data_IF_861990586205
#
_entry.id   IF_861990586205
#
_cell.length_a   1.000
_cell.length_b   1.000
_cell.length_c   1.000
_cell.angle_alpha   90.00
_cell.angle_beta   90.00
_cell.angle_gamma   90.00
#
_symmetry.space_group_name_H-M   'P 1'
#
loop_
_entity.id
_entity.type
_entity.pdbx_description
1 polymer ?
#
# COMPACT_ATOMS: atom_id res chain seq x y z
N UNK A 1 -57.92 22.77 -42.85
CA UNK A 1 -56.65 22.30 -43.35
C UNK A 1 -55.35 23.24 -43.59
N UNK A 2 -54.43 23.61 -42.43
CA UNK A 2 -53.40 24.06 -42.65
C UNK A 2 -52.66 24.62 -41.63
N UNK A 3 -51.24 23.78 -41.45
CA UNK A 3 -50.89 24.09 -39.67
C UNK A 3 -50.23 25.46 -39.80
N UNK A 4 -50.03 26.31 -38.95
CA UNK A 4 -49.59 26.81 -38.43
C UNK A 4 -48.09 26.28 -37.86
N UNK A 5 -46.87 26.80 -38.27
CA UNK A 5 -45.65 25.90 -37.88
C UNK A 5 -44.91 27.52 -36.98
N UNK A 6 -44.72 27.20 -35.70
CA UNK A 6 -44.37 28.46 -35.34
C UNK A 6 -42.48 28.04 -34.92
N UNK A 7 -41.74 28.91 -35.68
CA UNK A 7 -40.77 28.18 -35.62
C UNK A 7 -39.99 29.00 -34.21
N UNK A 8 -39.81 27.67 -32.94
CA UNK A 8 -39.17 28.82 -32.00
C UNK A 8 -37.71 28.56 -31.96
N UNK A 9 -36.95 29.20 -31.93
CA UNK A 9 -35.61 29.67 -32.38
C UNK A 9 -34.93 29.46 -30.70
N UNK A 10 -34.22 28.26 -30.00
CA UNK A 10 -34.15 28.08 -29.25
C UNK A 10 -32.82 28.57 -29.41
N UNK A 11 -32.52 29.54 -28.66
CA UNK A 11 -31.39 30.68 -27.99
C UNK A 11 -30.68 29.64 -27.41
N UNK A 12 -29.24 28.49 -27.90
CA UNK A 12 -28.18 27.97 -27.06
C UNK A 12 -27.50 29.11 -26.37
N UNK A 13 -27.72 29.21 -25.21
CA UNK A 13 -26.53 29.40 -24.47
C UNK A 13 -25.54 29.10 -23.94
N UNK A 14 -24.32 28.93 -25.21
CA UNK A 14 -23.11 28.67 -24.82
C UNK A 14 -22.51 28.65 -23.28
N UNK A 15 -22.89 27.60 -22.11
CA UNK A 15 -22.03 27.63 -20.78
C UNK A 15 -20.61 27.45 -21.42
N UNK A 16 -20.04 28.90 -21.22
CA UNK A 16 -18.32 28.44 -21.20
C UNK A 16 -18.41 28.16 -19.52
N UNK A 17 -18.28 26.90 -18.90
CA UNK A 17 -18.74 26.66 -17.69
C UNK A 17 -17.18 25.78 -17.97
N UNK A 18 -15.85 26.12 -17.00
CA UNK A 18 -15.04 25.68 -16.83
C UNK A 18 -15.56 24.29 -16.78
N UNK A 19 -15.28 23.11 -17.15
CA UNK A 19 -15.73 22.21 -16.47
C UNK A 19 -15.03 21.50 -15.56
N UNK A 20 -15.75 21.58 -14.63
CA UNK A 20 -15.05 21.03 -12.98
C UNK A 20 -14.58 19.37 -13.30
N UNK A 21 -13.55 19.06 -13.08
CA UNK A 21 -13.02 17.68 -13.86
C UNK A 21 -13.88 16.74 -12.55
N UNK A 22 -14.71 16.03 -13.13
CA UNK A 22 -15.65 14.47 -12.57
C UNK A 22 -14.48 13.48 -11.37
N UNK A 23 -15.31 13.08 -10.59
CA UNK A 23 -14.45 12.39 -9.08
C UNK A 23 -14.29 11.43 -9.99
N UNK A 24 -12.75 11.25 -10.10
CA UNK A 24 -11.78 10.07 -10.35
C UNK A 24 -11.05 10.75 -11.42
N UNK A 25 -11.57 11.56 -12.29
CA UNK A 25 -10.67 12.29 -13.36
C UNK A 25 -9.41 12.57 -13.33
N UNK A 26 -8.40 12.32 -14.17
CA UNK A 26 -7.00 12.48 -13.66
C UNK A 26 -6.83 14.05 -14.01
N UNK A 27 -6.22 14.51 -13.03
CA UNK A 27 -5.19 15.40 -12.63
C UNK A 27 -4.21 15.94 -13.57
N UNK A 28 -4.73 16.94 -14.47
CA UNK A 28 -3.33 17.14 -15.61
C UNK A 28 -2.78 18.09 -15.45
N UNK A 29 -3.12 18.84 -13.90
CA UNK A 29 -1.91 19.96 -13.62
C UNK A 29 -1.15 19.36 -12.05
N UNK A 30 -1.24 17.80 -12.13
CA UNK A 30 -0.10 17.41 -11.39
C UNK A 30 1.47 16.33 -11.93
N UNK A 31 2.14 17.20 -11.44
CA UNK A 31 3.63 16.89 -11.92
C UNK A 31 3.90 16.77 -13.07
N UNK A 32 3.53 17.40 -14.01
CA UNK A 32 4.08 17.00 -15.44
C UNK A 32 4.86 17.56 -15.98
N UNK A 33 6.13 16.55 -16.66
CA UNK A 33 6.77 16.55 -17.62
C UNK A 33 6.82 17.16 -18.81
N UNK A 34 7.64 17.60 -19.18
CA UNK A 34 7.28 17.74 -21.18
C UNK A 34 7.66 16.52 -21.78
N UNK A 35 8.17 15.25 -21.57
CA UNK A 35 8.31 14.36 -22.25
C UNK A 35 7.22 13.12 -21.98
N UNK A 36 6.41 13.69 -20.83
CA UNK A 36 5.22 12.76 -20.88
C UNK A 36 3.59 13.74 -20.12
N UNK A 37 3.21 14.91 -20.91
CA UNK A 37 2.22 15.61 -20.49
C UNK A 37 0.82 15.21 -19.92
N UNK A 38 0.38 15.70 -18.50
CA UNK A 38 -0.80 15.05 -18.11
C UNK A 38 -0.88 13.55 -17.12
N UNK A 39 0.54 13.02 -17.50
CA UNK A 39 1.37 11.93 -16.83
C UNK A 39 1.45 11.38 -15.38
N UNK A 40 1.84 12.52 -14.44
CA UNK A 40 2.60 13.09 -13.56
C UNK A 40 3.62 13.09 -13.33
N UNK A 41 4.66 12.49 -12.26
CA UNK A 41 6.03 12.53 -11.74
C UNK A 41 6.35 11.07 -12.74
N UNK A 42 7.32 10.73 -13.93
CA UNK A 42 8.35 10.08 -14.12
C UNK A 42 9.93 10.37 -13.52
N UNK A 43 10.00 8.81 -13.64
CA UNK A 43 12.00 8.37 -13.59
C UNK A 43 12.24 7.73 -14.58
N UNK A 44 13.54 8.46 -15.00
CA UNK A 44 14.04 7.10 -16.33
C UNK A 44 14.56 6.47 -15.24
N UNK A 45 14.99 5.11 -15.46
CA UNK A 45 15.98 4.34 -14.71
C UNK A 45 17.44 4.71 -15.13
N UNK A 46 18.54 5.28 -14.13
CA UNK A 46 20.17 5.32 -14.34
C UNK A 46 20.55 4.33 -15.43
N UNK A 47 20.57 3.03 -15.12
CA UNK A 47 20.66 1.63 -15.71
C UNK A 47 19.46 1.18 -17.15
N UNK A 48 20.07 1.18 -18.30
CA UNK A 48 18.77 0.38 -18.95
C UNK A 48 19.15 -1.08 -18.57
N UNK A 49 17.77 -2.04 -18.11
CA UNK A 49 18.15 -3.51 -18.00
C UNK A 49 17.91 -3.98 -16.74
N UNK A 50 17.77 -3.19 -15.37
CA UNK A 50 17.53 -3.11 -14.38
C UNK A 50 15.86 -3.13 -13.75
N UNK A 51 15.47 -3.55 -12.78
CA UNK A 51 13.82 -3.01 -12.27
C UNK A 51 13.92 -2.20 -11.24
N UNK A 52 13.80 -1.28 -10.87
CA UNK A 52 13.49 -0.65 -10.00
C UNK A 52 11.99 -0.33 -9.21
N UNK A 53 11.55 -0.72 -7.85
CA UNK A 53 10.33 -0.74 -7.40
C UNK A 53 10.24 0.59 -6.77
N UNK A 54 8.86 1.05 -6.92
CA UNK A 54 8.21 1.85 -6.16
C UNK A 54 7.76 0.94 -4.44
N UNK A 55 8.41 2.02 -3.67
CA UNK A 55 7.67 1.16 -2.22
C UNK A 55 6.41 1.66 -1.31
N UNK A 56 6.37 3.20 -1.63
CA UNK A 56 5.46 3.87 -0.42
C UNK A 56 5.34 5.15 -1.30
N UNK A 57 4.51 6.16 -0.95
CA UNK A 57 4.09 7.16 -1.13
C UNK A 57 3.70 7.74 0.47
N UNK A 58 4.28 8.49 0.82
CA UNK A 58 3.88 9.35 1.87
C UNK A 58 3.71 10.83 2.01
N UNK A 59 2.66 11.80 2.65
CA UNK A 59 2.08 13.01 2.73
C UNK A 59 2.52 13.41 4.18
N UNK A 60 3.25 14.59 3.81
CA UNK A 60 3.92 15.83 5.00
C UNK A 60 2.67 16.36 5.17
N UNK A 61 2.14 16.84 6.36
CA UNK A 61 1.44 17.86 6.98
C UNK A 61 1.74 19.25 6.54
N UNK A 62 2.62 19.43 5.78
CA UNK A 62 3.16 20.70 5.43
C UNK A 62 2.48 20.46 3.73
N UNK A 63 2.10 19.59 3.01
CA UNK A 63 1.62 19.38 1.63
C UNK A 63 2.29 18.37 0.89
N UNK A 64 3.58 18.62 1.55
CA UNK A 64 5.06 17.83 0.33
C UNK A 64 4.42 16.68 0.68
N UNK A 65 5.04 15.92 -0.80
CA UNK A 65 5.17 14.45 -0.77
C UNK A 65 6.09 13.47 -0.81
N UNK A 66 6.52 12.55 -0.34
CA UNK A 66 7.60 11.62 -0.41
C UNK A 66 7.51 10.36 -0.61
N UNK A 67 8.30 10.45 -2.21
CA UNK A 67 8.40 8.90 -3.43
C UNK A 67 9.28 7.86 -2.30
N UNK A 68 8.83 7.08 -2.21
CA UNK A 68 10.07 5.92 -1.82
C UNK A 68 10.09 5.14 -2.74
N UNK A 69 11.45 4.75 -2.98
CA UNK A 69 11.48 3.39 -4.09
C UNK A 69 13.34 2.24 -3.61
N UNK A 70 13.08 1.40 -4.56
CA UNK A 70 14.65 0.87 -4.68
C UNK A 70 14.88 1.00 -6.17
N UNK A 71 16.03 1.35 -6.10
CA UNK A 71 16.63 1.55 -7.73
C UNK A 71 17.86 1.00 -7.46
N UNK A 72 18.63 0.19 -9.07
CA UNK A 72 19.92 -0.15 -9.07
C UNK A 72 20.78 0.68 -9.50
N UNK A 73 21.97 0.56 -9.28
CA UNK A 73 23.23 1.58 -9.47
C UNK A 73 23.77 1.61 -10.49
N UNK A 74 23.38 0.57 -11.58
CA UNK A 74 23.90 -0.17 -12.84
C UNK A 74 25.25 -0.43 -12.77
N UNK A 75 26.43 -0.57 -11.31
CA UNK A 75 27.07 -1.68 -10.82
C UNK A 75 27.03 -2.60 -9.67
N UNK A 76 25.64 -3.35 -10.22
CA UNK A 76 25.05 -4.72 -9.64
C UNK A 76 24.82 -4.19 -8.04
N UNK A 77 24.56 -3.33 -7.30
CA UNK A 77 24.08 -2.55 -6.04
C UNK A 77 22.67 -1.91 -6.35
N UNK A 78 22.10 -2.48 -5.33
CA UNK A 78 20.75 -1.68 -5.18
C UNK A 78 20.64 -0.30 -3.87
N UNK A 79 20.32 0.57 -4.11
CA UNK A 79 19.98 1.73 -3.32
C UNK A 79 18.24 2.16 -2.94
N UNK A 80 18.30 2.76 -2.26
CA UNK A 80 16.95 3.35 -1.19
C UNK A 80 17.19 4.97 -1.95
N UNK A 81 16.03 4.72 -2.83
CA UNK A 81 15.82 6.53 -3.03
C UNK A 81 14.41 7.10 -2.73
N UNK A 82 14.75 8.27 -2.24
CA UNK A 82 13.66 9.20 -1.42
C UNK A 82 12.98 10.40 -2.15
N UNK A 83 12.90 10.82 -3.01
CA UNK A 83 12.25 11.79 -3.87
C UNK A 83 11.04 12.89 -2.87
N UNK A 84 11.55 14.05 -3.00
CA UNK A 84 10.41 14.96 -2.15
C UNK A 84 10.10 15.85 -3.28
N UNK A 85 8.53 16.39 -3.27
CA UNK A 85 7.60 16.43 -4.29
C UNK A 85 7.12 17.52 -3.62
N UNK A 86 6.64 18.79 -4.01
CA UNK A 86 6.16 19.67 -3.77
C UNK A 86 4.58 18.81 -3.99
N UNK A 87 3.24 19.90 -3.10
CA UNK A 87 1.70 19.36 -2.90
C UNK A 87 0.95 19.25 -4.31
N UNK A 88 1.35 19.70 -5.50
CA UNK A 88 1.09 19.78 -6.90
C UNK A 88 2.44 18.69 -7.94
N UNK A 89 3.20 18.10 -7.48
CA UNK A 89 3.71 16.61 -7.94
C UNK A 89 5.12 17.18 -8.49
N UNK A 90 5.35 18.30 -8.86
CA UNK A 90 6.90 18.62 -9.06
C UNK A 90 7.99 18.48 -7.96
N UNK A 91 9.27 18.58 -8.47
CA UNK A 91 10.02 18.36 -7.56
C UNK A 91 10.68 19.66 -6.18
N UNK A 92 10.10 19.32 -4.90
CA UNK A 92 11.25 20.46 -4.09
C UNK A 92 12.77 19.93 -4.47
N UNK A 93 13.28 21.11 -5.30
CA UNK A 93 14.20 21.52 -5.37
C UNK A 93 15.39 21.72 -3.88
N UNK A 94 14.92 21.73 -2.88
CA UNK A 94 15.62 21.90 -1.60
C UNK A 94 15.60 20.67 -0.78
N UNK A 95 14.95 19.50 -1.16
CA UNK A 95 15.32 18.51 -0.58
C UNK A 95 17.31 17.61 -0.95
N UNK A 96 17.74 17.69 -0.38
CA UNK A 96 18.76 16.44 -0.96
C UNK A 96 19.19 16.62 -1.94
N UNK A 97 19.55 16.37 -3.30
CA UNK A 97 20.49 16.58 -4.43
C UNK A 97 19.48 16.45 -5.51
N UNK A 98 18.78 17.93 -5.68
CA UNK A 98 17.53 18.41 -6.45
C UNK A 98 16.38 17.66 -6.69
N UNK A 99 16.08 17.47 -4.80
CA UNK A 99 14.65 17.02 -4.99
C UNK A 99 15.06 15.48 -4.65
N UNK A 100 16.26 14.82 -4.74
CA UNK A 100 16.57 13.56 -4.46
C UNK A 100 17.47 13.06 -3.50
N UNK A 101 17.22 11.61 -2.29
CA UNK A 101 17.88 11.35 -1.68
C UNK A 101 18.44 9.84 -2.00
N UNK A 102 19.82 9.59 -1.89
CA UNK A 102 20.00 7.86 -2.21
C UNK A 102 20.67 7.60 -0.95
N UNK A 103 20.40 6.61 -0.82
CA UNK A 103 21.17 5.79 0.60
C UNK A 103 21.61 4.82 -0.19
N UNK A 104 22.94 4.23 0.10
CA UNK A 104 23.21 2.92 0.20
C UNK A 104 22.77 1.74 1.60
N UNK A 105 21.69 0.69 1.34
CA UNK A 105 21.13 0.10 2.56
C UNK A 105 22.47 -0.36 3.38
N UNK A 106 21.57 -0.32 4.60
CA UNK A 106 23.24 -0.91 5.60
C UNK A 106 23.50 -2.03 5.67
N UNK A 107 23.82 -2.88 4.55
CA UNK A 107 23.95 -4.60 4.05
C UNK A 107 24.22 -4.25 2.65
N UNK A 108 25.43 -5.59 2.19
CA UNK A 108 25.27 -5.52 0.63
C UNK A 108 23.31 -5.87 -0.08
N UNK A 109 23.35 -7.20 0.76
CA UNK A 109 22.14 -7.45 -0.17
C UNK A 109 21.08 -6.72 0.75
N UNK A 110 21.01 -5.67 1.00
CA UNK A 110 19.87 -4.52 1.76
C UNK A 110 19.02 -4.09 0.56
N UNK A 111 17.66 -4.31 1.03
CA UNK A 111 16.78 -3.66 0.33
C UNK A 111 15.41 -2.85 1.16
N UNK A 112 14.89 -1.49 0.38
CA UNK A 112 14.03 -0.69 1.21
C UNK A 112 12.25 -1.84 1.11
N UNK A 113 11.62 -2.24 2.52
CA UNK A 113 10.75 -3.04 2.29
C UNK A 113 9.43 -2.22 2.53
N UNK A 114 9.75 -0.89 3.24
CA UNK A 114 8.82 -0.08 3.52
C UNK A 114 9.18 1.21 4.08
N UNK A 115 8.64 2.11 3.75
CA UNK A 115 9.22 3.50 4.55
C UNK A 115 7.73 4.33 4.66
N UNK A 116 7.82 5.09 5.38
CA UNK A 116 7.08 6.65 5.98
C UNK A 116 7.41 7.38 6.28
N UNK A 117 6.26 8.54 6.69
CA UNK A 117 7.05 9.66 7.78
C UNK A 117 6.71 9.24 9.24
N UNK A 118 7.61 9.82 9.88
CA UNK A 118 7.24 9.67 11.64
C UNK A 118 5.79 11.67 11.78
N UNK A 119 5.90 10.92 13.37
CA UNK A 119 4.62 12.37 13.46
C UNK A 119 5.15 13.95 12.98
N UNK A 120 6.61 13.78 13.21
CA UNK A 120 7.49 15.09 12.67
C UNK A 120 7.77 15.17 11.29
N UNK A 121 7.08 14.29 10.27
CA UNK A 121 7.41 14.42 9.10
C UNK A 121 8.75 14.02 8.34
N UNK A 122 9.30 13.38 9.41
CA UNK A 122 10.67 13.11 9.20
C UNK A 122 10.76 11.58 8.25
N UNK A 123 11.24 10.99 7.37
CA UNK A 123 11.15 9.71 6.81
C UNK A 123 11.96 8.64 7.66
N UNK A 124 11.27 7.92 7.79
CA UNK A 124 11.36 6.52 8.30
C UNK A 124 11.34 5.16 7.22
N UNK A 125 12.51 4.61 7.77
CA UNK A 125 12.77 3.31 6.48
C UNK A 125 13.13 1.97 7.26
N UNK A 126 12.81 1.22 6.56
CA UNK A 126 12.51 -0.48 6.96
C UNK A 126 13.96 -1.02 5.65
N UNK A 127 14.51 -1.51 6.26
CA UNK A 127 15.37 -2.74 5.36
C UNK A 127 15.69 -3.93 5.75
N UNK A 128 15.20 -4.97 4.29
CA UNK A 128 15.95 -6.30 4.66
C UNK A 128 17.05 -6.68 4.30
N UNK A 129 17.58 -7.77 4.29
CA UNK A 129 18.35 -8.59 3.98
C UNK A 129 19.70 -8.39 4.69
N UNK A 130 19.67 -8.05 5.67
CA UNK A 130 20.57 -7.53 6.92
C UNK A 130 20.65 -8.32 7.89
N UNK A 131 19.71 -9.73 8.10
CA UNK A 131 19.95 -10.54 9.01
C UNK A 131 19.03 -10.25 9.75
N UNK A 132 18.86 -8.64 10.79
CA UNK A 132 18.24 -8.15 11.47
C UNK A 132 16.94 -7.10 10.86
N UNK A 133 16.39 -6.89 11.49
CA UNK A 133 15.56 -5.46 11.35
C UNK A 133 16.54 -4.76 11.07
N UNK A 134 16.58 -3.72 9.83
CA UNK A 134 17.06 -2.21 9.93
C UNK A 134 15.97 -0.92 9.87
N UNK A 135 16.39 -0.02 10.55
CA UNK A 135 15.38 1.21 10.52
C UNK A 135 16.62 1.94 10.22
N UNK A 136 16.11 3.25 9.36
CA UNK A 136 16.85 4.48 8.80
C UNK A 136 15.56 5.49 9.69
N UNK A 137 16.14 6.66 9.97
CA UNK A 137 15.34 8.02 9.58
C UNK A 137 15.94 8.93 9.29
N UNK A 138 15.79 10.00 8.77
CA UNK A 138 16.11 11.08 7.65
C UNK A 138 15.26 12.18 8.18
N UNK A 139 16.63 13.19 8.68
CA UNK A 139 15.98 14.46 8.83
C UNK A 139 14.93 14.97 7.70
N UNK A 140 14.24 16.00 7.87
CA UNK A 140 13.24 16.92 6.45
C UNK A 140 14.48 16.82 5.33
N UNK A 141 15.73 17.60 5.64
CA UNK A 141 16.71 17.29 4.70
C UNK A 141 16.97 16.82 3.79
N UNK A 142 16.61 15.14 4.18
CA UNK A 142 17.27 13.89 3.86
C UNK A 142 18.34 13.46 4.59
N UNK A 143 19.42 14.09 5.19
CA UNK A 143 20.61 14.08 5.68
C UNK A 143 20.04 12.72 6.55
N UNK A 144 20.70 12.20 7.07
CA UNK A 144 20.46 10.54 8.29
C UNK A 144 20.17 11.73 9.84
N UNK A 145 19.31 10.85 10.67
CA UNK A 145 18.55 12.26 11.98
C UNK A 145 19.35 11.12 13.21
N UNK A 146 20.32 11.74 13.61
CA UNK A 146 21.12 11.69 14.61
C UNK A 146 20.52 11.49 15.73
N UNK A 147 19.42 11.52 15.85
CA UNK A 147 18.48 12.01 16.71
C UNK A 147 18.37 10.55 17.56
N UNK A 148 18.37 9.73 16.52
CA UNK A 148 17.97 8.25 16.39
C UNK A 148 19.33 7.48 16.86
N UNK A 149 19.80 7.17 18.16
CA UNK A 149 21.21 6.34 18.64
C UNK A 149 22.60 7.11 17.96
N UNK A 150 22.27 8.73 17.45
CA UNK A 150 23.78 8.95 17.43
C UNK A 150 24.09 8.91 15.61
N UNK A 151 23.31 8.09 15.18
CA UNK A 151 23.43 7.69 13.62
C UNK A 151 22.51 7.74 12.65
N UNK A 152 21.49 7.81 12.91
CA UNK A 152 20.19 7.64 12.20
C UNK A 152 19.81 6.41 11.58
N UNK A 153 20.31 5.36 12.14
CA UNK A 153 19.72 3.94 12.31
C UNK A 153 19.59 2.99 13.48
N UNK A 154 18.95 2.37 13.94
CA UNK A 154 18.15 1.71 14.81
C UNK A 154 18.35 -0.15 14.00
N UNK A 155 18.54 -0.54 14.63
CA UNK A 155 18.89 -2.53 14.65
C UNK A 155 17.94 -3.27 15.29
N UNK A 156 17.07 -3.94 15.18
CA UNK A 156 16.37 -4.54 15.91
C UNK A 156 16.80 -6.11 15.93
N UNK A 157 17.64 -6.99 16.61
CA UNK A 157 17.56 -8.00 16.38
C UNK A 157 16.47 -9.07 17.26
N UNK A 158 15.62 -10.33 17.01
CA UNK A 158 14.73 -11.14 17.34
C UNK A 158 15.89 -12.31 18.26
N UNK A 159 16.61 -12.91 16.96
CA UNK A 159 17.84 -13.21 17.59
C UNK A 159 16.92 -15.48 18.12
N UNK A 160 15.90 -15.03 16.87
CA UNK A 160 14.95 -16.58 17.58
C UNK A 160 16.12 -17.89 16.74
N UNK A 161 17.18 -17.83 16.26
CA UNK A 161 17.78 -19.08 15.91
C UNK A 161 16.98 -19.21 14.47
N UNK A 162 18.01 -20.40 13.82
CA UNK A 162 18.00 -20.26 12.31
C UNK A 162 18.99 -19.39 11.50
N UNK A 163 18.05 -19.35 10.42
CA UNK A 163 18.76 -18.74 9.44
C UNK A 163 19.03 -16.90 9.67
N UNK A 164 18.94 -16.44 10.76
CA UNK A 164 18.56 -15.26 11.25
C UNK A 164 18.50 -14.37 10.41
N UNK A 165 17.34 -14.43 9.53
CA UNK A 165 16.80 -13.95 8.41
C UNK A 165 15.19 -13.14 8.61
N UNK A 166 15.93 -11.91 9.77
CA UNK A 166 14.59 -11.28 10.11
C UNK A 166 14.65 -10.23 8.91
N UNK A 167 13.32 -10.02 8.87
CA UNK A 167 12.78 -9.16 7.48
C UNK A 167 11.53 -7.77 8.25
N UNK A 168 11.60 -6.64 8.18
CA UNK A 168 10.56 -5.81 8.38
C UNK A 168 9.91 -5.97 7.51
N UNK A 169 8.36 -6.16 7.47
CA UNK A 169 7.47 -5.88 6.45
C UNK A 169 6.72 -4.47 6.35
N UNK A 170 6.29 -3.77 7.74
CA UNK A 170 6.05 -2.76 7.78
C UNK A 170 6.42 -2.24 8.96
N UNK A 171 6.80 -0.81 8.78
CA UNK A 171 7.15 0.37 9.33
C UNK A 171 5.54 1.39 9.59
N UNK A 172 5.82 1.65 11.11
CA UNK A 172 4.84 3.19 11.11
C UNK A 172 4.98 3.73 12.35
N UNK A 173 4.70 5.26 12.17
CA UNK A 173 4.91 6.11 13.78
C UNK A 173 3.71 6.01 14.91
N UNK A 174 3.87 6.00 15.73
CA UNK A 174 3.21 6.28 17.05
C UNK A 174 2.39 7.63 17.07
N UNK A 175 1.71 8.30 17.66
CA UNK A 175 0.81 9.23 18.21
C UNK A 175 2.33 9.86 19.09
N UNK A 176 3.01 8.83 20.19
CA UNK A 176 4.02 9.53 20.74
C UNK A 176 5.39 9.67 19.73
N UNK A 177 5.35 9.74 18.90
CA UNK A 177 6.39 9.78 17.57
C UNK A 177 7.58 8.39 17.54
N UNK A 178 6.69 7.66 18.14
CA UNK A 178 7.55 6.30 18.72
C UNK A 178 7.75 5.27 17.54
N UNK A 179 8.34 4.26 17.00
CA UNK A 179 8.96 3.57 15.99
C UNK A 179 8.19 2.64 16.00
N UNK A 180 7.18 1.92 15.10
CA UNK A 180 6.67 0.58 15.31
C UNK A 180 6.53 -0.36 14.49
N UNK A 181 7.46 -1.75 13.90
CA UNK A 181 7.83 -2.40 13.16
C UNK A 181 7.21 -3.99 13.42
N UNK A 182 6.75 -4.25 12.24
CA UNK A 182 6.11 -5.76 11.78
C UNK A 182 6.86 -6.17 11.01
N UNK A 183 6.94 -7.31 11.09
CA UNK A 183 7.86 -8.18 10.51
C UNK A 183 7.66 -9.65 10.69
N UNK A 184 8.34 -10.77 9.69
CA UNK A 184 8.61 -12.07 9.47
C UNK A 184 10.33 -12.47 10.46
N UNK A 185 10.15 -12.66 10.95
CA UNK A 185 11.27 -12.90 12.23
C UNK A 185 11.85 -14.98 12.30
N UNK A 186 12.68 -15.01 11.72
CA UNK A 186 13.29 -16.57 11.19
C UNK A 186 13.32 -17.36 12.73
N UNK A 187 12.99 -18.32 12.52
CA UNK A 187 13.02 -19.53 13.38
C UNK A 187 13.56 -20.48 13.38
N UNK A 188 13.41 -21.98 13.66
CA UNK A 188 14.33 -22.91 13.11
C UNK A 188 13.75 -23.74 12.14
N UNK A 189 12.61 -23.21 11.47
CA UNK A 189 11.98 -24.10 10.41
C UNK A 189 11.42 -22.88 9.18
N UNK A 190 11.01 -21.98 9.94
CA UNK A 190 9.74 -20.92 9.51
C UNK A 190 10.03 -19.74 9.85
N UNK A 191 9.37 -18.31 9.54
CA UNK A 191 9.57 -17.47 10.09
C UNK A 191 7.84 -16.89 11.28
N UNK A 192 8.03 -16.78 12.41
CA UNK A 192 7.27 -16.09 13.04
C UNK A 192 6.91 -14.63 12.58
N UNK A 193 5.98 -14.04 13.31
CA UNK A 193 5.51 -12.71 13.45
C UNK A 193 6.09 -11.97 14.36
N UNK A 194 7.20 -11.39 14.20
CA UNK A 194 7.99 -10.14 15.64
C UNK A 194 6.97 -8.45 15.23
N UNK A 195 6.53 -8.51 16.06
CA UNK A 195 6.29 -6.66 16.38
C UNK A 195 7.51 -5.88 17.19
N UNK A 196 7.76 -4.65 17.07
CA UNK A 196 8.92 -4.35 17.44
C UNK A 196 8.18 -2.46 18.15
N UNK A 197 8.12 -2.52 18.94
CA UNK A 197 8.18 -0.85 19.53
C UNK A 197 9.01 0.04 20.53
N UNK A 198 9.80 0.52 19.26
CA UNK A 198 10.91 1.61 20.14
C UNK A 198 10.03 3.15 19.82
N UNK A 199 10.86 3.57 21.11
CA UNK A 199 10.41 5.18 21.44
C UNK A 199 11.43 6.01 20.42
N UNK A 200 11.06 7.51 20.20
CA UNK A 200 11.46 8.45 19.00
C UNK A 200 13.07 8.31 18.99
N UNK A 201 13.91 7.87 20.36
CA UNK A 201 15.35 7.86 20.11
C UNK A 201 15.92 6.79 19.47
N UNK A 202 15.28 5.84 19.89
CA UNK A 202 15.76 4.27 19.12
C UNK A 202 15.95 3.86 20.47
N UNK A 203 15.13 4.00 21.54
CA UNK A 203 15.29 3.26 23.33
C UNK A 203 14.02 2.23 22.82
N UNK A 204 13.91 0.86 23.42
CA UNK A 204 13.11 0.50 23.44
C UNK A 204 12.01 1.19 24.31
N UNK A 205 10.80 0.91 24.01
CA UNK A 205 9.49 1.11 24.30
C UNK A 205 9.03 0.59 25.48
N UNK A 206 8.96 1.20 26.92
CA UNK A 206 8.81 0.64 28.12
C UNK A 206 8.24 0.20 28.58
N UNK A 207 7.91 -1.13 29.09
CA UNK A 207 7.07 -1.84 29.41
C UNK A 207 6.36 -2.94 28.46
N UNK A 208 6.92 -2.79 26.96
CA UNK A 208 6.38 -3.44 25.74
C UNK A 208 7.81 -4.43 25.27
N UNK A 209 6.37 -5.67 25.83
CA UNK A 209 7.55 -7.25 25.20
C UNK A 209 8.84 -7.29 25.99
N UNK A 210 9.84 -8.09 25.56
CA UNK A 210 11.10 -7.83 25.74
C UNK A 210 11.90 -7.20 25.67
N UNK A 211 12.15 -5.86 26.12
CA UNK A 211 12.77 -4.52 25.75
C UNK A 211 13.15 -4.63 24.27
N UNK A 212 11.36 -3.72 23.82
CA UNK A 212 10.37 -3.38 22.94
C UNK A 212 10.15 -4.61 21.76
N UNK A 213 9.76 -5.95 22.41
CA UNK A 213 10.21 -7.02 21.09
C UNK A 213 8.90 -7.93 21.54
N UNK A 214 8.06 -8.40 20.53
CA UNK A 214 7.16 -9.39 21.21
C UNK A 214 7.13 -10.46 19.62
N UNK A 215 7.31 -11.43 20.02
CA UNK A 215 7.46 -12.70 18.89
C UNK A 215 5.81 -13.31 19.72
N UNK A 216 5.10 -13.52 18.21
CA UNK A 216 3.92 -14.52 18.22
C UNK A 216 3.50 -15.76 17.09
N UNK A 217 3.68 -16.62 17.84
CA UNK A 217 3.94 -17.97 17.10
C UNK A 217 3.00 -18.10 15.68
N UNK A 218 3.44 -18.64 14.61
CA UNK A 218 2.96 -19.15 13.83
C UNK A 218 3.29 -20.53 13.22
N UNK A 219 2.48 -21.52 12.38
CA UNK A 219 2.55 -22.61 12.25
C UNK A 219 3.17 -22.28 10.62
N UNK A 220 2.60 -21.50 9.98
CA UNK A 220 3.84 -21.31 8.56
C UNK A 220 4.23 -19.91 8.66
N UNK A 221 4.92 -19.47 7.85
CA UNK A 221 5.83 -18.14 7.43
C UNK A 221 5.48 -16.96 7.61
N UNK A 222 5.59 -16.58 8.19
CA UNK A 222 5.10 -14.95 7.49
C UNK A 222 5.75 -14.36 6.74
N UNK A 223 5.29 -14.16 5.48
CA UNK A 223 5.51 -13.96 4.08
C UNK A 223 5.05 -12.63 3.87
N UNK A 224 4.54 -11.73 4.31
CA UNK A 224 3.70 -10.40 4.47
C UNK A 224 2.71 -10.27 5.61
N UNK A 225 2.89 -8.84 5.52
CA UNK A 225 2.12 -7.52 6.47
C UNK A 225 1.81 -6.55 5.86
N UNK A 226 0.58 -6.64 5.76
CA UNK A 226 0.02 -5.19 5.02
C UNK A 226 -0.10 -4.07 6.19
N UNK A 227 -0.46 -4.17 7.14
CA UNK A 227 -0.68 -3.08 8.33
C UNK A 227 0.19 -3.25 9.34
N UNK A 228 0.58 -2.61 10.12
CA UNK A 228 0.75 -2.11 11.75
C UNK A 228 0.57 -1.06 12.27
N UNK A 229 -0.48 -0.71 12.83
CA UNK A 229 -0.69 0.22 14.07
C UNK A 229 -1.37 0.26 15.18
N UNK A 230 -0.98 1.75 15.92
CA UNK A 230 -0.92 1.47 17.45
C UNK A 230 -1.91 2.45 17.78
N UNK A 231 -2.97 1.85 18.53
CA UNK A 231 -4.46 2.22 18.70
C UNK A 231 -3.95 3.93 19.86
N UNK A 232 -4.59 4.64 20.28
CA UNK A 232 -4.50 5.87 21.20
C UNK A 232 -4.32 4.96 22.81
N UNK A 233 -5.30 4.13 22.98
CA UNK A 233 -5.34 3.32 24.05
C UNK A 233 -3.97 2.35 24.35
N UNK A 234 -3.33 2.14 23.33
CA UNK A 234 -1.49 1.14 23.47
C UNK A 234 -1.89 0.10 22.51
N UNK A 235 -3.11 -0.36 22.55
CA UNK A 235 -2.89 -1.57 21.36
C UNK A 235 -2.58 -1.59 20.23
N UNK A 236 -2.05 -2.83 19.72
CA UNK A 236 -1.39 -2.57 18.60
C UNK A 236 -2.46 -3.43 17.75
N UNK A 237 -2.31 -3.56 16.44
CA UNK A 237 -2.80 -4.49 15.69
C UNK A 237 -1.33 -4.58 14.46
N UNK A 238 -1.65 -6.02 14.11
CA UNK A 238 -1.11 -6.19 12.36
C UNK A 238 -2.14 -7.12 11.73
N UNK A 239 -2.16 -7.08 10.75
CA UNK A 239 -2.60 -8.07 9.53
C UNK A 239 -1.86 -8.51 8.50
N UNK A 240 -1.75 -9.54 7.81
CA UNK A 240 -0.89 -10.09 6.90
C UNK A 240 -1.05 -11.87 6.11
N UNK A 241 -0.36 -12.32 6.08
CA UNK A 241 -0.29 -13.54 5.35
C UNK A 241 1.19 -14.36 6.36
N UNK A 242 0.39 -15.53 6.47
CA UNK A 242 1.44 -16.94 6.68
C UNK A 242 1.07 -17.37 5.37
N UNK A 243 2.44 -18.22 4.93
CA UNK A 243 2.26 -19.08 3.85
C UNK A 243 3.30 -20.27 3.71
N UNK A 244 2.21 -21.61 3.46
CA UNK A 244 2.46 -22.98 3.54
C UNK A 244 3.62 -23.11 2.69
N UNK A 245 3.03 -23.24 0.80
CA UNK A 245 3.20 -22.95 -0.12
C UNK A 245 2.63 -21.96 -1.19
N UNK A 246 3.32 -22.09 -2.26
CA UNK A 246 2.59 -21.39 -3.59
C UNK A 246 1.28 -20.90 -3.90
N UNK A 247 0.33 -22.22 -3.22
CA UNK A 247 -1.21 -22.27 -3.18
C UNK A 247 -1.80 -22.63 -1.98
N UNK A 248 -1.20 -22.28 -0.93
CA UNK A 248 -2.16 -22.42 0.18
C UNK A 248 -1.70 -21.18 1.46
N UNK A 249 -2.07 -19.89 0.99
CA UNK A 249 -1.77 -18.60 2.20
C UNK A 249 -3.16 -18.48 2.92
N UNK A 250 -2.71 -18.27 3.62
CA UNK A 250 -3.22 -18.07 5.35
C UNK A 250 -3.58 -16.56 5.70
N UNK A 251 -4.44 -15.56 5.77
CA UNK A 251 -4.63 -14.81 5.97
C UNK A 251 -4.91 -13.96 7.33
N UNK A 252 -4.25 -13.44 8.52
CA UNK A 252 -3.90 -13.28 9.89
C UNK A 252 -4.29 -12.13 10.38
N UNK A 253 -5.23 -11.40 11.18
CA UNK A 253 -5.20 -10.32 12.27
C UNK A 253 -4.61 -11.12 13.39
N UNK A 254 -3.48 -9.94 13.88
CA UNK A 254 -3.38 -10.29 15.31
C UNK A 254 -3.53 -8.66 16.25
N UNK A 255 -4.04 -8.98 17.48
CA UNK A 255 -3.88 -7.60 18.38
C UNK A 255 -3.44 -8.09 19.57
N UNK A 256 -2.48 -7.32 20.00
CA UNK A 256 -1.91 -7.05 21.05
C UNK A 256 -1.74 -5.83 22.11
N UNK A 257 -1.93 -6.29 23.54
CA UNK A 257 -2.04 -5.05 24.65
C UNK A 257 -0.79 -4.14 24.35
N UNK A 258 -1.35 -3.12 25.48
CA UNK A 258 0.07 -2.09 25.16
C UNK A 258 1.29 -2.38 25.83
N UNK A 259 1.28 -3.83 26.74
CA UNK A 259 2.71 -4.62 27.11
C UNK A 259 2.56 -5.41 26.13
N UNK A 260 2.52 -5.50 25.24
CA UNK A 260 2.72 -6.98 24.36
C UNK A 260 2.56 -8.08 24.58
N UNK A 261 1.56 -8.45 25.88
CA UNK A 261 0.88 -9.76 25.59
C UNK A 261 -0.55 -9.76 24.66
N UNK A 262 -0.51 -10.96 23.77
CA UNK A 262 -1.69 -11.21 23.34
C UNK A 262 -3.12 -10.52 23.77
N UNK A 263 -3.96 -10.16 22.87
CA UNK A 263 -5.34 -9.61 23.79
C UNK A 263 -6.13 -10.38 23.56
N UNK A 264 -6.92 -11.51 24.80
CA UNK A 264 -7.44 -12.18 25.24
C UNK A 264 -8.82 -12.22 24.70
N UNK A 265 -9.41 -11.05 24.24
CA UNK A 265 -10.53 -10.68 24.01
C UNK A 265 -11.13 -10.66 21.95
N UNK A 266 -9.46 -10.80 21.52
CA UNK A 266 -9.68 -10.64 20.44
C UNK A 266 -9.21 -12.22 19.59
N UNK A 267 -9.53 -12.36 18.56
CA UNK A 267 -9.23 -13.54 17.59
C UNK A 267 -9.89 -14.87 18.22
N UNK A 268 -9.81 -15.93 17.30
CA UNK A 268 -10.42 -17.38 17.09
C UNK A 268 -9.62 -18.45 17.26
N UNK A 269 -8.54 -18.02 16.91
CA UNK A 269 -7.05 -19.06 16.36
C UNK A 269 -6.47 -19.14 17.69
N UNK A 270 -6.12 -18.44 18.64
CA UNK A 270 -5.59 -18.25 19.30
C UNK A 270 -5.42 -16.79 20.06
N UNK A 271 -5.20 -16.86 21.38
CA UNK A 271 -5.52 -15.80 22.28
C UNK A 271 -4.61 -14.49 21.16
N UNK A 272 -5.46 -13.03 20.52
CA UNK A 272 -4.77 -12.75 20.40
C UNK A 272 -4.66 -12.69 18.46
N UNK A 273 -4.98 -14.14 18.52
CA UNK A 273 -5.16 -14.08 16.29
C UNK A 273 -5.97 -14.78 16.14
N UNK A 274 -5.98 -14.40 14.44
CA UNK A 274 -7.16 -15.01 14.00
C UNK A 274 -6.32 -15.14 12.26
N UNK A 275 -6.70 -16.35 12.33
CA UNK A 275 -6.99 -17.31 10.91
C UNK A 275 -7.42 -17.64 10.24
N UNK A 276 -7.42 -17.59 9.01
CA UNK A 276 -8.20 -17.80 7.91
C UNK A 276 -7.56 -18.16 6.86
N UNK A 277 -7.99 -19.76 6.42
CA UNK A 277 -7.32 -20.30 4.57
C UNK A 277 -8.69 -19.47 3.91
N UNK A 278 -8.66 -18.77 3.27
CA UNK A 278 -10.16 -18.66 2.01
C UNK A 278 -10.46 -19.79 0.97
N UNK A 279 -9.34 -20.20 1.03
CA UNK A 279 -9.51 -21.89 -0.24
C UNK A 279 -10.10 -22.46 0.59
N UNK A 280 -9.64 -22.58 1.57
CA UNK A 280 -10.57 -23.99 2.91
C UNK A 280 -11.76 -23.48 3.32
N UNK A 281 -12.21 -22.20 3.41
CA UNK A 281 -13.22 -21.65 4.05
C UNK A 281 -14.37 -21.49 3.13
N UNK A 282 -14.41 -21.45 1.68
CA UNK A 282 -15.06 -21.50 0.73
C UNK A 282 -15.45 -23.32 0.05
N UNK A 283 -15.00 -23.95 0.67
CA UNK A 283 -15.29 -25.24 0.17
C UNK A 283 -14.76 -25.71 -1.49
N UNK A 284 -14.07 -24.62 -1.84
CA UNK A 284 -13.32 -24.54 -3.55
C UNK A 284 -12.24 -25.13 -3.22
N UNK A 285 -11.90 -26.21 -3.96
CA UNK A 285 -10.46 -27.02 -4.27
C UNK A 285 -9.78 -25.59 -4.93
N UNK A 286 -10.08 -24.18 -5.23
CA UNK A 286 -9.02 -23.23 -5.66
C UNK A 286 -9.67 -21.78 -5.16
N UNK A 287 -8.76 -20.93 -4.85
CA UNK A 287 -7.16 -20.93 -4.83
C UNK A 287 -6.86 -20.06 -3.80
N UNK A 288 -5.63 -19.25 -4.15
CA UNK A 288 -5.15 -18.56 -3.52
C UNK A 288 -5.33 -17.44 -3.02
N UNK A 289 -5.80 -16.88 -2.11
CA UNK A 289 -5.50 -15.23 -1.57
C UNK A 289 -4.38 -14.69 -1.10
N UNK A 290 -4.46 -13.49 -1.79
CA UNK A 290 -3.25 -12.72 -1.19
C UNK A 290 -3.82 -11.08 -0.66
N UNK A 291 -3.01 -10.71 0.53
CA UNK A 291 -3.49 -9.99 1.04
C UNK A 291 -2.73 -8.35 0.79
N UNK A 292 -2.68 -7.93 -0.32
CA UNK A 292 -1.25 -6.89 -0.93
C UNK A 292 -1.25 -6.01 0.12
N UNK A 293 -2.84 -4.85 0.29
CA UNK A 293 -2.85 -4.02 1.81
C UNK A 293 -3.61 -4.30 2.47
N UNK A 294 -3.58 -3.77 3.92
CA UNK A 294 -4.45 -3.53 4.56
C UNK A 294 -4.98 -2.40 5.68
N UNK A 295 -5.78 -2.20 5.87
CA UNK A 295 -5.76 -0.57 6.83
C UNK A 295 -6.55 -1.44 8.38
N UNK A 296 -6.77 0.04 8.89
CA UNK A 296 -7.35 -0.31 10.45
C UNK A 296 -8.37 0.52 10.17
N UNK A 297 -9.57 0.47 10.98
CA UNK A 297 -10.96 1.36 10.91
C UNK A 297 -10.73 1.77 12.76
N UNK A 298 -11.48 3.03 12.74
CA UNK A 298 -11.38 3.69 14.20
C UNK A 298 -12.24 2.81 14.80
N UNK A 299 -13.33 1.97 14.34
CA UNK A 299 -14.00 1.04 15.55
C UNK A 299 -12.88 -0.20 16.25
N UNK A 300 -11.38 -0.25 15.48
CA UNK A 300 -10.69 -1.58 15.84
C UNK A 300 -10.95 -2.44 14.49
N UNK A 301 -11.82 -2.39 14.22
CA UNK A 301 -12.06 -3.61 12.24
C UNK A 301 -10.35 -3.37 11.68
N UNK A 302 -10.38 -4.26 10.75
CA UNK A 302 -9.13 -4.26 9.67
C UNK A 302 -9.24 -4.59 8.73
N UNK A 303 -9.56 -3.77 7.63
CA UNK A 303 -9.41 -4.57 6.66
C UNK A 303 -8.60 -4.69 5.63
N UNK A 304 -8.09 -5.88 5.11
CA UNK A 304 -7.26 -6.01 4.02
C UNK A 304 -8.00 -6.30 2.31
N UNK A 305 -7.09 -5.93 1.67
CA UNK A 305 -7.19 -6.36 0.15
C UNK A 305 -5.97 -6.29 -0.61
N UNK A 306 -6.94 -7.36 -1.70
CA UNK A 306 -5.58 -7.77 -2.29
C UNK A 306 -5.63 -8.57 -3.57
N UNK A 307 -5.92 -9.75 -3.62
CA UNK A 307 -6.05 -10.84 -4.81
C UNK A 307 -7.10 -11.91 -4.77
N UNK A 308 -7.66 -12.59 -5.22
CA UNK A 308 -8.29 -13.84 -5.39
C UNK A 308 -8.30 -14.44 -6.88
N UNK A 309 -7.21 -15.46 -6.71
CA UNK A 309 -7.55 -16.47 -7.35
C UNK A 309 -8.68 -17.26 -7.75
N UNK A 310 -9.31 -17.40 -8.01
CA UNK A 310 -10.14 -18.46 -8.48
C UNK A 310 -9.64 -19.28 -9.68
N UNK A 311 -9.24 -20.73 -8.85
CA UNK A 311 -8.44 -21.98 -9.91
C UNK A 311 -9.63 -22.91 -10.32
N UNK A 312 -11.12 -22.65 -10.18
CA UNK A 312 -11.79 -23.52 -10.51
C UNK A 312 -12.34 -23.08 -12.30
N UNK A 313 -11.95 -21.76 -12.38
CA UNK A 313 -12.18 -21.38 -13.52
C UNK A 313 -10.74 -21.17 -14.27
N UNK A 314 -9.94 -20.98 -14.62
CA UNK A 314 -9.12 -20.58 -15.47
C UNK A 314 -9.45 -19.49 -16.40
N UNK A 315 -10.20 -19.44 -16.68
CA UNK A 315 -10.64 -18.69 -17.51
C UNK A 315 -10.67 -17.01 -17.40
N UNK A 316 -11.30 -17.29 -15.95
CA UNK A 316 -11.59 -16.04 -14.93
C UNK A 316 -10.43 -15.02 -14.33
N UNK A 317 -9.55 -15.60 -14.30
CA UNK A 317 -8.26 -14.82 -13.74
C UNK A 317 -7.87 -14.70 -12.64
N UNK A 318 -7.49 -13.57 -12.15
CA UNK A 318 -7.35 -13.13 -10.72
C UNK A 318 -8.69 -11.98 -10.19
N UNK A 319 -9.50 -12.23 -9.33
CA UNK A 319 -9.78 -10.69 -9.08
C UNK A 319 -9.26 -10.01 -7.65
N UNK A 320 -10.40 -9.04 -7.52
CA UNK A 320 -9.67 -7.91 -6.89
C UNK A 320 -10.37 -8.66 -5.25
N UNK A 321 -10.19 -8.64 -4.35
CA UNK A 321 -10.62 -9.14 -2.85
C UNK A 321 -10.36 -8.02 -2.17
N UNK A 322 -11.08 -8.05 -1.27
CA UNK A 322 -11.34 -6.87 -0.06
C UNK A 322 -12.41 -8.08 1.04
N UNK A 323 -11.72 -7.69 2.37
CA UNK A 323 -11.89 -9.47 3.82
C UNK A 323 -12.12 -7.92 4.78
N UNK A 324 -12.77 -8.21 5.86
CA UNK A 324 -12.52 -7.39 7.07
C UNK A 324 -13.21 -8.18 8.09
N UNK A 325 -11.79 -7.59 9.12
CA UNK A 325 -11.96 -8.66 10.53
C UNK A 325 -13.11 -7.46 11.58
N UNK A 326 -13.23 -7.98 12.12
CA UNK A 326 -14.36 -7.04 13.22
C UNK A 326 -13.14 -6.33 14.41
N UNK A 327 -13.49 -5.92 15.26
CA UNK A 327 -12.68 -5.13 16.40
C UNK A 327 -12.72 -6.82 17.93
N UNK A 328 -13.39 -7.94 17.45
CA UNK A 328 -12.98 -8.81 17.89
C UNK A 328 -12.36 -10.13 17.44
N UNK A 329 -11.75 -9.74 16.05
CA UNK A 329 -10.77 -10.82 15.58
C UNK A 329 -11.94 -11.86 14.72
N UNK A 330 -13.11 -11.75 14.95
CA UNK A 330 -13.91 -12.60 13.73
C UNK A 330 -14.01 -11.70 12.37
N UNK A 331 -14.48 -12.78 11.39
CA UNK A 331 -14.74 -12.37 9.97
C UNK A 331 -15.84 -11.20 10.32
N UNK A 332 -16.09 -10.26 9.40
CA UNK A 332 -17.49 -9.28 9.17
C UNK A 332 -18.23 -10.43 7.99
N UNK A 333 -19.13 -11.00 8.37
CA UNK A 333 -20.15 -11.74 7.14
C UNK A 333 -21.17 -10.53 6.73
N UNK A 334 -20.47 -9.34 7.64
CA UNK A 334 -21.66 -8.55 6.94
C UNK A 334 -21.63 -7.94 5.25
N UNK A 335 -20.06 -7.47 5.01
CA UNK A 335 -19.45 -8.01 3.86
C UNK A 335 -19.53 -8.18 2.90
N UNK A 336 -20.24 -9.79 2.91
CA UNK A 336 -20.35 -10.56 2.15
C UNK A 336 -20.35 -11.89 3.28
N UNK A 337 -21.12 -13.54 2.33
CA UNK A 337 -20.72 -14.60 2.63
C UNK A 337 -19.23 -14.97 3.01
N UNK A 338 -19.34 -15.44 4.28
CA UNK A 338 -17.83 -15.61 4.49
C UNK A 338 -16.82 -14.58 5.17
N UNK A 339 -17.31 -13.27 5.01
CA UNK A 339 -16.52 -12.00 5.35
C UNK A 339 -15.32 -11.77 4.42
N UNK A 340 -16.07 -11.72 3.04
CA UNK A 340 -14.84 -11.11 1.79
C UNK A 340 -15.90 -10.63 0.88
N UNK A 341 -15.14 -10.23 -0.04
CA UNK A 341 -15.99 -9.60 -1.40
C UNK A 341 -15.20 -9.67 -2.16
N UNK A 342 -15.40 -9.72 -3.50
CA UNK A 342 -14.94 -10.07 -4.85
C UNK A 342 -15.51 -9.29 -5.89
N UNK A 343 -14.55 -8.29 -6.87
CA UNK A 343 -14.51 -7.75 -7.47
C UNK A 343 -14.02 -8.10 -8.47
N UNK A 344 -14.68 -8.34 -10.19
CA UNK A 344 -14.33 -8.99 -11.54
C UNK A 344 -14.60 -7.54 -12.21
N UNK A 345 -13.25 -7.20 -12.84
CA UNK A 345 -13.52 -5.71 -13.51
C UNK A 345 -13.82 -6.37 -15.03
N UNK A 346 -13.75 -7.68 -15.09
CA UNK A 346 -13.03 -8.27 -16.22
C UNK A 346 -12.77 -7.67 -17.97
N UNK A 347 -12.09 -6.62 -17.45
CA UNK A 347 -11.82 -5.98 -18.54
C UNK A 347 -11.08 -6.56 -19.95
N UNK A 348 -10.29 -7.54 -18.93
CA UNK A 348 -9.78 -8.22 -20.39
C UNK A 348 -10.71 -9.26 -21.32
N UNK A 349 -9.90 -9.95 -22.41
CA UNK A 349 -10.72 -10.65 -23.32
C UNK A 349 -10.85 -12.00 -22.46
N UNK A 350 -11.03 -13.12 -23.64
CA UNK A 350 -10.85 -14.21 -23.42
C UNK A 350 -9.30 -14.53 -23.54
N UNK A 351 -8.93 -14.87 -22.04
CA UNK A 351 -7.29 -15.54 -21.90
C UNK A 351 -6.47 -14.95 -20.53
N UNK A 352 -6.56 -13.49 -20.18
CA UNK A 352 -5.84 -12.91 -19.28
C UNK A 352 -6.98 -11.79 -18.42
N UNK A 353 -7.59 -12.49 -17.95
CA UNK A 353 -8.44 -11.32 -16.65
C UNK A 353 -7.73 -11.21 -15.00
N UNK A 354 -6.25 -11.04 -15.29
CA UNK A 354 -5.81 -10.74 -13.89
C UNK A 354 -6.31 -9.09 -13.67
N UNK A 355 -6.94 -9.17 -12.26
CA UNK A 355 -7.43 -8.23 -11.46
C UNK A 355 -6.65 -8.45 -10.24
N UNK A 356 -6.35 -7.22 -9.64
CA UNK A 356 -5.50 -7.14 -8.43
C UNK A 356 -5.59 -6.06 -7.74
N UNK A 357 -5.78 -6.05 -6.09
CA UNK A 357 -5.89 -4.25 -5.59
C UNK A 357 -4.27 -4.34 -4.66
N UNK A 358 -3.59 -3.62 -5.16
CA UNK A 358 -2.04 -3.27 -4.40
C UNK A 358 -2.38 -2.27 -3.28
N UNK A 359 -3.25 -1.48 -3.22
CA UNK A 359 -3.60 -0.33 -1.92
C UNK A 359 -4.93 -0.14 -1.95
N UNK A 360 -5.07 0.34 -0.41
CA UNK A 360 -6.76 0.76 -0.20
C UNK A 360 -6.03 2.21 1.20
N UNK A 361 -7.15 3.15 0.61
CA UNK A 361 -7.09 4.33 1.91
C UNK A 361 -8.75 4.39 1.92
N UNK A 362 -8.88 4.58 3.44
CA UNK A 362 -10.39 4.94 3.76
C UNK A 362 -10.39 6.80 3.90
N UNK A 363 -11.56 7.21 3.07
CA UNK A 363 -12.29 8.72 3.48
C UNK A 363 -12.63 9.04 4.43
N UNK A 364 -12.86 10.03 5.19
CA UNK A 364 -13.68 10.55 6.55
C UNK A 364 -14.54 10.35 6.04
N UNK A 365 -15.63 10.31 5.10
CA UNK A 365 -17.02 9.88 4.87
C UNK A 365 -16.98 8.40 5.16
N UNK A 366 -16.10 7.55 5.36
CA UNK A 366 -15.99 6.11 5.89
C UNK A 366 -16.22 5.39 4.52
N UNK A 367 -16.10 5.91 2.96
CA UNK A 367 -15.85 5.51 1.86
C UNK A 367 -14.67 4.97 1.82
N UNK A 368 -14.15 3.56 0.94
CA UNK A 368 -12.92 3.42 0.49
C UNK A 368 -12.37 3.72 -0.84
N UNK A 369 -11.05 3.85 -0.86
CA UNK A 369 -10.61 3.91 -2.18
C UNK A 369 -9.65 2.71 -2.54
N UNK A 370 -9.45 1.68 -3.65
CA UNK A 370 -9.30 0.94 -3.66
C UNK A 370 -8.07 1.24 -4.96
N UNK A 371 -6.68 0.81 -5.06
CA UNK A 371 -5.60 1.23 -6.33
C UNK A 371 -5.10 0.08 -6.24
N UNK A 372 -5.20 -0.60 -7.75
CA UNK A 372 -4.18 -1.89 -8.43
C UNK A 372 -4.31 -2.12 -9.89
N UNK A 373 -4.55 -2.87 -10.56
CA UNK A 373 -4.21 -3.18 -11.70
C UNK A 373 -5.44 -4.02 -12.32
N UNK A 374 -5.49 -4.10 -13.69
CA UNK A 374 -6.53 -4.55 -14.69
C UNK A 374 -5.83 -4.96 -15.50
N UNK A 375 -6.35 -6.61 -16.48
CA UNK A 375 -5.49 -6.27 -18.24
C UNK A 375 -7.09 -6.14 -18.64
N UNK A 376 -6.72 -5.14 -19.82
CA UNK A 376 -7.49 -5.30 -20.74
C UNK A 376 -7.46 -6.01 -21.65
N UNK A 377 -8.65 -6.01 -22.73
CA UNK A 377 -8.77 -7.16 -24.26
C UNK A 377 -7.56 -6.79 -24.87
N UNK A 378 -6.01 -6.31 -25.08
CA UNK A 378 -5.21 -6.06 -25.68
C UNK A 378 -4.10 -6.90 -24.93
N UNK A 379 -4.78 -7.18 -23.55
CA UNK A 379 -3.61 -7.79 -23.05
C UNK A 379 -2.44 -6.74 -21.93
N UNK A 380 -2.81 -5.92 -21.95
CA UNK A 380 -2.54 -4.75 -20.96
C UNK A 380 -2.78 -4.35 -20.08
N UNK A 381 -1.75 -4.32 -18.76
CA UNK A 381 -2.26 -3.77 -17.44
C UNK A 381 -2.49 -2.08 -17.90
N UNK A 382 -3.37 -1.89 -16.92
CA UNK A 382 -4.19 -0.57 -16.88
C UNK A 382 -4.13 -0.39 -15.15
N UNK A 383 -4.01 1.02 -14.90
CA UNK A 383 -4.35 1.37 -13.18
C UNK A 383 -5.99 1.37 -13.46
N UNK A 384 -6.54 0.55 -11.93
CA UNK A 384 -7.87 0.22 -11.82
C UNK A 384 -7.95 1.34 -10.52
N UNK A 385 -8.78 2.31 -10.63
CA UNK A 385 -8.99 2.64 -9.13
C UNK A 385 -10.73 2.33 -8.74
N UNK A 386 -11.11 2.14 -7.47
CA UNK A 386 -12.21 1.75 -7.05
C UNK A 386 -12.86 2.30 -6.12
N UNK A 387 -14.06 3.23 -6.13
CA UNK A 387 -14.37 3.10 -4.69
C UNK A 387 -15.40 2.79 -4.65
N UNK A 388 -15.23 2.54 -3.28
CA UNK A 388 -17.05 1.63 -2.17
C UNK A 388 -17.07 2.24 -1.04
N UNK A 389 -18.23 2.02 -0.76
CA UNK A 389 -19.16 2.66 -0.37
C UNK A 389 -18.91 2.20 1.27
N UNK A 390 -19.56 2.33 2.23
CA UNK A 390 -19.14 1.59 3.98
C UNK A 390 -19.90 0.32 3.80
N UNK A 391 -20.63 0.02 2.99
CA UNK A 391 -21.27 -0.95 2.33
C UNK A 391 -20.27 -2.33 1.91
N UNK A 392 -18.96 -1.59 1.52
CA UNK A 392 -18.52 -2.25 0.81
C UNK A 392 -18.97 -2.41 -1.08
N UNK A 393 -19.90 -1.67 -1.15
CA UNK A 393 -20.67 -1.64 -2.63
C UNK A 393 -19.56 -0.66 -3.37
N UNK A 394 -19.92 -1.10 -4.66
CA UNK A 394 -19.26 0.67 -5.82
C UNK A 394 -19.97 1.47 -6.00
N UNK A 395 -19.58 2.69 -5.43
CA UNK A 395 -19.63 4.03 -5.73
C UNK A 395 -20.02 4.30 -7.17
N UNK A 396 -21.17 4.41 -7.61
CA UNK A 396 -21.43 5.11 -9.08
C UNK A 396 -21.55 6.32 -8.87
N UNK A 397 -21.03 6.99 -7.91
CA UNK A 397 -20.78 8.41 -8.36
C UNK A 397 -19.24 8.70 -8.45
N UNK A 398 -18.32 7.46 -8.69
CA UNK A 398 -17.37 7.70 -8.57
C UNK A 398 -16.94 6.84 -10.38
N UNK A 399 -16.00 7.80 -11.25
CA UNK A 399 -15.62 7.45 -12.30
C UNK A 399 -16.65 6.78 -13.88
N UNK A 400 -16.99 5.36 -13.66
CA UNK A 400 -18.15 5.02 -14.68
C UNK A 400 -18.49 3.56 -13.66
N UNK A 401 -19.57 4.03 -12.74
CA UNK A 401 -19.97 2.81 -11.97
C UNK A 401 -19.32 2.60 -10.96
N UNK A 402 -18.67 3.36 -10.20
CA UNK A 402 -18.14 3.40 -8.77
C UNK A 402 -15.87 2.53 -9.89
N UNK A 403 -15.92 2.68 -10.68
CA UNK A 403 -14.59 2.35 -11.02
C UNK A 403 -13.95 3.12 -11.99
N UNK A 404 -12.97 3.27 -12.18
CA UNK A 404 -11.95 4.31 -13.39
C UNK A 404 -10.53 3.23 -13.72
N UNK A 405 -10.62 3.25 -14.90
CA UNK A 405 -9.38 2.67 -15.50
C UNK A 405 -8.49 3.35 -16.55
N UNK A 406 -7.57 3.30 -16.37
CA UNK A 406 -6.25 4.42 -16.85
C UNK A 406 -5.03 3.67 -17.22
N UNK A 407 -5.15 3.63 -19.17
CA UNK A 407 -4.37 2.88 -19.86
C UNK A 407 -3.07 4.04 -19.58
N UNK A 408 -1.93 3.34 -18.86
CA UNK A 408 -0.48 4.23 -18.87
C UNK A 408 0.58 3.77 -19.97
N UNK A 409 0.25 4.58 -21.31
CA UNK A 409 1.23 4.44 -22.53
C UNK A 409 2.61 4.82 -22.25
N UNK A 410 3.49 3.88 -21.71
CA UNK A 410 4.73 4.26 -21.46
C UNK A 410 5.22 3.08 -22.46
N UNK A 411 6.21 3.24 -23.62
CA UNK A 411 7.10 2.49 -24.49
C UNK A 411 7.16 1.11 -24.37
N UNK A 412 5.89 0.56 -25.23
CA UNK A 412 5.35 -0.78 -25.42
C UNK A 412 6.24 -1.60 -25.84
N UNK A 413 7.59 -2.12 -25.91
CA UNK A 413 8.14 -2.99 -26.09
C UNK A 413 8.54 -4.02 -25.49
N UNK A 414 7.60 -4.42 -24.87
CA UNK A 414 7.67 -6.02 -24.39
C UNK A 414 5.93 -5.78 -23.30
N UNK A 415 5.70 -7.05 -22.98
CA UNK A 415 4.30 -7.56 -21.75
C UNK A 415 4.30 -6.18 -20.87
N UNK A 416 3.50 -5.57 -20.88
CA UNK A 416 3.86 -4.32 -19.74
C UNK A 416 2.99 -4.76 -18.33
N UNK A 417 3.70 -5.23 -17.48
CA UNK A 417 3.24 -5.72 -15.63
C UNK A 417 2.87 -3.87 -14.91
N UNK A 418 1.96 -3.44 -14.55
CA UNK A 418 1.99 -2.88 -13.94
C UNK A 418 1.96 -3.33 -11.85
N UNK A 419 2.09 -2.67 -11.29
CA UNK A 419 1.95 -2.26 -9.71
C UNK A 419 1.27 -0.67 -9.26
N UNK A 420 0.35 -0.46 -8.45
CA UNK A 420 -0.06 0.37 -7.86
C UNK A 420 1.04 0.31 -6.41
N UNK A 421 1.91 1.02 -5.80
CA UNK A 421 2.43 1.14 -4.25
C UNK A 421 1.50 1.01 -3.31
N UNK A 422 1.31 2.74 -3.45
CA UNK A 422 0.60 2.73 -1.88
C UNK A 422 -0.55 3.97 -2.68
N UNK A 423 -1.45 4.74 -2.13
CA UNK A 423 -2.34 5.52 -1.90
C UNK A 423 -2.24 6.51 -0.97
N UNK A 424 -2.77 7.70 -1.37
CA UNK A 424 -2.87 9.32 -0.39
C UNK A 424 -4.26 9.56 -0.86
N UNK A 425 -4.60 9.84 0.23
CA UNK A 425 -6.22 10.58 0.13
C UNK A 425 -6.31 12.02 0.28
N UNK A 426 -6.06 13.11 -0.31
CA UNK A 426 -6.02 14.80 -0.08
C UNK A 426 -7.33 15.34 -0.66
N UNK A 427 -7.43 16.51 0.22
CA UNK A 427 -8.44 17.42 -0.15
C UNK A 427 -8.38 17.42 -2.13
N UNK A 428 -9.39 17.11 -2.87
CA UNK A 428 -9.35 17.29 -3.94
C UNK A 428 -8.50 16.13 -5.11
N UNK A 429 -7.93 15.84 -4.35
CA UNK A 429 -6.96 14.56 -4.95
C UNK A 429 -6.63 13.32 -4.46
N UNK A 430 -6.85 12.00 -5.34
CA UNK A 430 -5.73 10.42 -4.97
C UNK A 430 -4.84 10.86 -5.47
N UNK A 431 -3.93 10.74 -4.91
CA UNK A 431 -2.07 10.56 -5.27
C UNK A 431 -2.20 9.06 -5.06
N UNK A 432 -1.44 7.97 -6.08
CA UNK A 432 -1.06 6.33 -6.49
C UNK A 432 0.39 6.55 -6.85
N UNK A 433 1.52 5.98 -6.53
CA UNK A 433 2.47 5.75 -6.94
C UNK A 433 2.00 4.24 -7.76
N UNK A 434 3.14 4.40 -8.45
CA UNK A 434 3.07 2.93 -9.65
C UNK A 434 4.39 3.11 -9.99
N UNK A 435 4.49 1.38 -10.53
CA UNK A 435 6.19 0.77 -10.76
C UNK A 435 4.89 0.03 -12.48
N UNK A 436 5.37 0.92 -13.56
CA UNK A 436 5.36 0.37 -14.87
C UNK A 436 6.61 -0.55 -15.65
N UNK A 437 6.22 -1.18 -16.29
CA UNK A 437 7.23 -2.57 -16.96
C UNK A 437 6.93 -1.44 -18.38
N UNK A 438 8.35 -1.53 -19.03
CA UNK A 438 8.91 -1.12 -20.09
C UNK A 438 10.01 -2.34 -20.77
N UNK A 439 9.77 -3.37 -20.64
CA UNK A 439 10.36 -4.41 -21.60
C UNK A 439 11.52 -4.77 -20.33
N UNK A 440 12.82 -4.70 -20.85
CA UNK A 440 13.83 -5.15 -19.99
C UNK A 440 14.26 -4.42 -18.54
N UNK A 441 13.58 -3.58 -18.27
CA UNK A 441 13.57 -2.42 -16.66
C UNK A 441 12.07 -1.99 -16.34
N UNK A 442 12.19 -1.37 -15.79
CA UNK A 442 10.60 -0.82 -14.94
C UNK A 442 10.56 0.90 -14.85
N UNK A 443 9.63 1.27 -14.43
CA UNK A 443 9.44 3.01 -14.37
C UNK A 443 8.36 3.28 -13.14
N UNK A 444 9.09 3.96 -12.27
CA UNK A 444 8.35 4.27 -11.23
C UNK A 444 7.57 5.77 -11.34
N UNK A 445 6.76 5.84 -11.00
CA UNK A 445 5.71 6.92 -11.62
C UNK A 445 4.69 7.47 -10.12
N UNK A 446 4.44 8.80 -10.30
CA UNK A 446 3.35 9.15 -9.59
C UNK A 446 2.10 10.07 -10.60
N UNK A 447 0.73 9.33 -9.79
CA UNK A 447 -0.75 9.57 -10.77
C UNK A 447 -1.48 10.47 -9.32
N UNK A 448 -2.20 11.66 -10.01
CA UNK A 448 -3.34 12.35 -9.41
C UNK A 448 -4.54 12.17 -9.82
N UNK A 449 -5.58 11.92 -9.31
CA UNK A 449 -7.03 11.93 -9.92
C UNK A 449 -7.71 12.44 -9.20
N UNK A 450 -9.13 13.25 -9.42
CA UNK A 450 -9.50 14.00 -9.04
C UNK A 450 -10.44 13.31 -8.00
N UNK A 451 -10.76 13.69 -6.89
CA UNK A 451 -11.25 13.47 -5.26
C UNK A 451 -12.50 14.34 -5.25
N UNK A 452 -14.26 14.08 -5.11
CA UNK A 452 -15.33 15.06 -4.57
C UNK A 452 -15.49 15.77 -3.19
N UNK A 453 -13.77 15.75 -2.55
CA UNK A 453 -13.59 15.88 -1.05
C UNK A 453 -14.72 14.86 0.05
N UNK A 454 -13.77 14.13 0.87
CA UNK A 454 -13.78 13.96 2.00
C UNK A 454 -12.28 13.33 2.57
N UNK A 455 -11.88 14.34 3.40
CA UNK A 455 -10.46 13.78 3.82
C UNK A 455 -9.95 12.15 3.86
N UNK A 456 -8.73 11.75 3.97
CA UNK A 456 -8.29 10.69 4.88
C UNK A 456 -8.76 10.46 6.38
N UNK A 457 -9.12 9.43 6.77
CA UNK A 457 -9.35 9.45 8.11
C UNK A 457 -8.19 9.57 8.78
N UNK A 458 -7.57 10.85 9.82
CA UNK A 458 -6.70 11.24 10.70
C UNK A 458 -7.12 10.71 12.07
N UNK A 459 -6.29 8.92 11.74
CA UNK A 459 -6.29 8.56 13.21
C UNK A 459 -5.49 9.67 14.42
N UNK A 460 -6.57 10.72 14.80
CA UNK A 460 -6.36 11.85 15.80
C UNK A 460 -6.95 10.97 17.32
#
# INVERSE_FOLDING_TARGET
MSIRSAFLLALAMSCTGSCLAADGDADPTFGTDAEFPGYGFYMNPMAIGEVDDAVAVAAAADGRLYHFGNFADGQGGNRAAIWRLDADGYFDFSFGEGGLRTLVPPCPDGWLTHATLDALGRPLLAFSGCGDFEIYRLTPDGLPDTSLLGSGRLTIAFDMGGSNNDRPLRIASTQANGILVAGGIANADTSDLGIAHFTADGGAAPGFGNAGRVTLPFTWSVTRVGVVHAFADGRIVAAGDTQQNPFAITQFAVRVQPNGAPDLGFGHSAPGISEVNLRTLTGFDGGAAISRAALVEPTGSIVQAGIFHDVTDETVGSQMLVMRWRDDGELDTALGPFGYRVYGLDLGGSGNNADGIDAIARQGDGKYVLAGYSYNADNRAELSLLRLRRDFSLDPQFGVAGSLHELVDIAQNGFPWMSAGELLLRPGRIVTSLVIGTGPGGVMSLRAAGNDLLFADTFD
#
